data_IF_370907598025
#
_entry.id   IF_370907598025
#
_cell.length_a   1.000
_cell.length_b   1.000
_cell.length_c   1.000
_cell.angle_alpha   90.00
_cell.angle_beta   90.00
_cell.angle_gamma   90.00
#
_symmetry.space_group_name_H-M   'P 1'
#
loop_
_entity.id
_entity.type
_entity.pdbx_description
1 polymer ?
#
# COMPACT_ATOMS: atom_id res chain seq x y z
N UNK A 1 4.60 -6.88 -31.55
CA UNK A 1 4.63 -7.79 -30.11
C UNK A 1 2.79 -7.26 -30.29
N UNK A 2 2.28 -8.62 -29.92
CA UNK A 2 1.05 -8.72 -30.48
C UNK A 2 0.43 -8.57 -29.08
N UNK A 3 -0.90 -8.38 -29.16
CA UNK A 3 -1.65 -7.43 -27.73
C UNK A 3 -1.71 -8.98 -26.79
N UNK A 4 -1.77 -10.02 -27.22
CA UNK A 4 -1.61 -11.75 -26.89
C UNK A 4 -0.68 -11.87 -26.07
N UNK A 5 0.95 -11.27 -26.55
CA UNK A 5 1.90 -12.06 -26.18
C UNK A 5 2.23 -10.82 -24.73
N UNK A 6 2.04 -9.46 -25.12
CA UNK A 6 1.97 -8.23 -24.22
C UNK A 6 0.95 -8.89 -22.97
N UNK A 7 0.07 -9.25 -22.98
CA UNK A 7 -0.70 -9.68 -22.39
C UNK A 7 -0.38 -10.54 -21.29
N UNK A 8 0.37 -12.24 -21.97
CA UNK A 8 0.95 -12.73 -21.44
C UNK A 8 2.07 -12.63 -20.80
N UNK A 9 3.21 -11.24 -20.66
CA UNK A 9 4.29 -10.94 -20.22
C UNK A 9 3.93 -10.37 -19.02
N UNK A 10 2.75 -9.63 -19.17
CA UNK A 10 2.04 -8.62 -18.10
C UNK A 10 1.44 -9.57 -16.84
N UNK A 11 0.39 -10.92 -17.45
CA UNK A 11 0.08 -11.43 -16.33
C UNK A 11 1.65 -12.51 -15.91
N UNK A 12 2.46 -12.52 -15.59
CA UNK A 12 3.18 -13.17 -15.66
C UNK A 12 4.36 -12.37 -14.75
N UNK A 13 4.38 -11.23 -14.89
CA UNK A 13 4.99 -9.78 -14.32
C UNK A 13 4.33 -9.99 -12.81
N UNK A 14 2.21 -9.94 -13.27
CA UNK A 14 1.61 -9.63 -12.19
C UNK A 14 1.81 -11.10 -10.70
N UNK A 15 2.00 -12.16 -11.93
CA UNK A 15 2.53 -13.59 -10.66
C UNK A 15 3.55 -13.11 -9.45
N UNK A 16 4.47 -12.77 -10.42
CA UNK A 16 5.82 -12.86 -10.18
C UNK A 16 5.86 -11.55 -8.76
N UNK A 17 5.11 -10.65 -9.14
CA UNK A 17 5.01 -9.54 -7.91
C UNK A 17 4.28 -9.82 -6.68
N UNK A 18 2.94 -10.70 -7.40
CA UNK A 18 2.07 -11.24 -6.38
C UNK A 18 2.56 -12.25 -5.08
N UNK A 19 3.76 -13.12 -5.82
CA UNK A 19 4.41 -14.22 -5.48
C UNK A 19 5.20 -13.50 -4.57
N UNK A 20 5.69 -12.35 -4.64
CA UNK A 20 7.15 -11.48 -4.30
C UNK A 20 6.62 -10.52 -2.56
N UNK A 21 5.08 -10.40 -3.24
CA UNK A 21 4.15 -9.96 -1.78
C UNK A 21 4.00 -10.47 -0.74
N UNK A 22 3.56 -12.15 -1.33
CA UNK A 22 3.26 -12.95 -0.71
C UNK A 22 4.12 -12.99 0.24
N UNK A 23 5.46 -13.58 -0.23
CA UNK A 23 6.41 -13.81 0.65
C UNK A 23 7.30 -12.77 1.39
N UNK A 24 6.75 -11.68 1.29
CA UNK A 24 7.60 -10.57 2.21
C UNK A 24 6.99 -10.42 3.40
N UNK A 25 5.07 -10.26 2.82
CA UNK A 25 4.25 -10.13 3.78
C UNK A 25 4.03 -11.20 4.75
N UNK A 26 4.96 -12.44 4.61
CA UNK A 26 4.40 -12.85 5.48
C UNK A 26 5.41 -13.32 7.18
N UNK A 27 6.65 -12.49 6.77
CA UNK A 27 7.39 -11.94 7.72
C UNK A 27 7.14 -10.59 8.50
N UNK A 28 6.69 -11.26 9.62
CA UNK A 28 5.60 -10.33 10.66
C UNK A 28 6.22 -8.69 11.07
N UNK A 29 6.90 -8.60 10.52
CA UNK A 29 7.69 -7.03 10.77
C UNK A 29 7.14 -6.00 10.07
N UNK A 30 6.77 -6.17 8.76
CA UNK A 30 6.31 -4.74 8.42
C UNK A 30 5.08 -5.16 6.98
N UNK A 31 3.85 -5.45 7.56
CA UNK A 31 2.77 -5.68 5.96
C UNK A 31 3.10 -4.20 5.08
N UNK A 32 3.62 -4.89 4.24
CA UNK A 32 3.70 -4.56 2.45
C UNK A 32 2.10 -3.33 2.08
N UNK A 33 2.11 -2.23 1.78
CA UNK A 33 0.97 -1.90 1.37
C UNK A 33 0.90 -2.06 -0.02
N UNK A 34 -0.52 -2.95 -0.46
CA UNK A 34 -0.86 -3.52 -1.12
C UNK A 34 -0.58 -2.50 -2.68
N UNK A 35 -1.00 -1.40 -2.75
CA UNK A 35 -0.59 -0.47 -3.73
C UNK A 35 0.89 -0.10 -4.13
N UNK A 36 1.59 -0.28 -3.68
CA UNK A 36 3.23 -0.62 -4.04
C UNK A 36 3.51 -1.19 -5.48
N UNK A 37 2.53 -2.44 -5.29
CA UNK A 37 2.10 -3.39 -6.69
C UNK A 37 2.07 -2.15 -8.08
N UNK A 38 1.57 -0.78 -8.16
CA UNK A 38 1.94 -0.29 -8.78
C UNK A 38 2.52 0.23 -9.51
N UNK A 39 4.06 0.33 -8.76
CA UNK A 39 5.09 1.12 -9.02
C UNK A 39 5.95 -0.17 -10.32
N UNK A 40 5.07 -1.51 -9.69
CA UNK A 40 5.46 -2.35 -11.10
C UNK A 40 5.35 -2.50 -12.31
N UNK A 41 3.62 -1.84 -12.11
CA UNK A 41 2.62 -2.19 -13.41
C UNK A 41 3.37 -0.86 -14.59
N UNK A 42 3.79 -0.24 -13.34
CA UNK A 42 3.93 1.43 -14.25
C UNK A 42 5.37 1.36 -15.18
N UNK A 43 6.06 0.98 -14.10
CA UNK A 43 7.62 0.55 -14.68
C UNK A 43 7.76 -0.29 -15.95
N UNK A 44 7.03 -1.60 -15.66
CA UNK A 44 6.91 -2.39 -16.95
C UNK A 44 6.13 -1.82 -18.18
N UNK A 45 5.33 -0.72 -18.00
CA UNK A 45 4.45 0.13 -19.17
C UNK A 45 5.53 1.03 -19.91
N UNK A 46 6.10 1.65 -18.97
CA UNK A 46 7.32 2.56 -19.01
C UNK A 46 8.38 1.75 -20.06
N UNK A 47 8.70 0.78 -19.16
CA UNK A 47 9.68 0.25 -19.97
C UNK A 47 9.35 -0.10 -21.57
N UNK A 48 8.35 -1.09 -21.86
CA UNK A 48 7.75 -1.12 -22.89
C UNK A 48 7.29 -0.35 -23.78
N UNK A 49 7.04 0.89 -23.72
CA UNK A 49 6.83 2.35 -24.09
C UNK A 49 8.41 2.92 -24.56
N UNK A 50 9.45 2.92 -24.10
CA UNK A 50 10.60 2.79 -24.55
C UNK A 50 11.29 1.73 -25.28
N UNK A 51 10.91 0.51 -25.73
CA UNK A 51 11.38 -0.47 -26.72
C UNK A 51 10.75 -0.23 -28.14
N UNK A 52 9.59 0.95 -28.09
CA UNK A 52 9.05 1.58 -29.15
C UNK A 52 9.36 2.60 -29.21
N UNK A 53 10.00 3.28 -28.79
CA UNK A 53 10.28 5.32 -29.37
C UNK A 53 12.10 5.27 -29.14
N UNK A 54 12.24 5.59 -29.97
CA UNK A 54 14.06 6.29 -29.40
C UNK A 54 14.00 7.23 -28.80
N UNK A 55 14.03 6.81 -27.12
CA UNK A 55 14.42 7.92 -26.32
C UNK A 55 15.40 8.63 -26.49
N UNK A 56 15.13 9.93 -26.32
CA UNK A 56 15.73 10.91 -26.40
C UNK A 56 16.47 11.20 -25.46
N UNK A 57 17.67 11.43 -24.94
CA UNK A 57 18.67 11.53 -23.99
C UNK A 57 17.80 12.36 -22.60
N UNK A 58 17.08 13.64 -23.00
CA UNK A 58 16.28 14.37 -22.37
C UNK A 58 14.91 13.62 -21.03
N UNK A 59 14.46 12.14 -21.56
CA UNK A 59 12.85 11.80 -21.03
C UNK A 59 14.22 10.92 -19.96
N UNK A 60 15.04 10.14 -20.35
CA UNK A 60 16.22 10.03 -19.00
C UNK A 60 16.33 11.13 -17.90
N UNK A 61 16.81 12.18 -18.34
CA UNK A 61 16.66 13.34 -17.77
C UNK A 61 15.89 13.62 -16.47
N UNK A 62 14.44 14.23 -17.05
CA UNK A 62 13.39 14.35 -16.82
C UNK A 62 12.83 13.47 -15.53
N UNK A 63 12.91 12.00 -15.85
CA UNK A 63 12.78 11.58 -14.39
C UNK A 63 13.51 11.49 -13.46
N UNK A 64 15.02 11.64 -13.82
CA UNK A 64 16.21 12.00 -12.70
C UNK A 64 15.71 13.07 -12.31
N UNK A 65 15.48 14.57 -12.87
CA UNK A 65 15.15 15.82 -12.49
C UNK A 65 13.78 15.47 -11.36
N UNK A 66 12.38 14.79 -11.65
CA UNK A 66 11.39 14.18 -10.50
C UNK A 66 11.38 13.71 -9.47
N UNK A 67 12.87 13.01 -9.63
CA UNK A 67 13.35 12.24 -8.44
C UNK A 67 13.88 12.61 -7.33
N UNK A 68 15.06 13.80 -7.96
CA UNK A 68 15.86 14.76 -7.52
C UNK A 68 15.12 15.78 -6.62
N UNK A 69 14.15 16.03 -7.44
CA UNK A 69 13.04 17.15 -6.34
C UNK A 69 12.02 16.57 -5.50
N UNK A 70 11.97 15.14 -5.58
CA UNK A 70 10.97 14.11 -4.64
C UNK A 70 12.40 14.09 -3.33
N UNK A 71 13.38 14.24 -3.40
CA UNK A 71 14.56 13.84 -2.88
C UNK A 71 14.48 14.81 -1.14
N UNK A 72 14.55 16.33 -1.91
CA UNK A 72 14.51 17.58 -1.62
C UNK A 72 13.54 17.92 -0.90
N UNK A 73 12.64 17.12 -0.20
CA UNK A 73 11.34 17.85 -0.13
C UNK A 73 11.55 17.53 1.70
N UNK A 74 11.27 18.95 2.67
CA UNK A 74 11.03 18.79 4.18
C UNK A 74 9.96 18.17 4.81
N UNK A 75 9.10 17.65 3.92
CA UNK A 75 8.48 16.78 4.50
C UNK A 75 8.69 15.57 4.17
N UNK A 76 8.53 14.19 4.50
CA UNK A 76 8.26 12.96 4.22
C UNK A 76 6.66 11.99 3.56
N UNK A 77 6.60 12.52 2.73
CA UNK A 77 5.36 12.20 1.72
C UNK A 77 5.18 10.86 2.52
N UNK A 78 3.26 10.44 2.40
CA UNK A 78 3.48 8.91 2.96
C UNK A 78 3.63 8.18 1.67
N UNK A 79 3.99 6.94 1.80
CA UNK A 79 3.87 5.73 1.04
C UNK A 79 3.06 5.73 -0.52
N UNK A 80 1.20 6.43 0.14
CA UNK A 80 0.81 6.75 -0.56
C UNK A 80 0.45 7.63 -1.79
N UNK A 81 1.34 8.41 -0.91
CA UNK A 81 1.30 10.19 -2.22
C UNK A 81 2.70 9.49 -3.62
N UNK A 82 3.38 9.07 -2.74
CA UNK A 82 4.97 8.63 -3.70
C UNK A 82 4.15 7.25 -5.35
N UNK A 83 3.47 6.58 -4.75
CA UNK A 83 2.79 5.66 -5.82
C UNK A 83 1.43 6.69 -6.39
N UNK A 84 0.81 7.44 -6.09
CA UNK A 84 0.11 8.40 -6.91
C UNK A 84 0.53 9.29 -7.80
N UNK A 85 2.26 9.80 -7.23
CA UNK A 85 2.54 10.16 -8.01
C UNK A 85 3.17 9.93 -9.23
N UNK A 86 3.72 8.41 -8.48
CA UNK A 86 4.14 7.69 -10.14
C UNK A 86 3.56 7.12 -11.41
N UNK A 87 2.11 6.94 -10.34
CA UNK A 87 1.00 6.47 -11.56
C UNK A 87 0.65 7.84 -12.33
N UNK A 88 0.44 8.81 -11.64
CA UNK A 88 -0.11 9.97 -12.66
C UNK A 88 1.38 10.68 -14.00
N UNK A 89 2.35 10.16 -13.19
CA UNK A 89 3.55 10.44 -14.07
C UNK A 89 3.77 9.74 -15.30
N UNK A 90 3.34 8.04 -14.78
CA UNK A 90 3.37 7.39 -16.05
C UNK A 90 2.71 7.30 -17.10
N UNK A 91 1.23 7.90 -16.65
CA UNK A 91 0.09 8.12 -17.37
C UNK A 91 0.03 9.11 -18.37
N UNK A 92 1.02 10.28 -17.54
CA UNK A 92 1.23 11.47 -18.85
C UNK A 92 1.95 11.43 -19.52
N UNK A 93 3.53 10.35 -19.33
CA UNK A 93 4.22 9.77 -20.35
C UNK A 93 3.33 9.20 -21.15
N UNK A 94 2.70 7.75 -20.70
CA UNK A 94 1.95 7.06 -21.99
C UNK A 94 1.03 8.07 -22.77
N UNK A 95 0.12 9.05 -22.23
CA UNK A 95 -0.64 10.02 -23.18
C UNK A 95 -0.14 10.36 -24.17
N UNK A 96 1.07 11.11 -23.96
CA UNK A 96 1.89 12.16 -25.02
C UNK A 96 2.68 11.14 -25.99
N UNK A 97 3.19 10.08 -25.29
CA UNK A 97 4.17 9.40 -26.14
C UNK A 97 3.43 8.17 -26.98
N UNK A 98 2.63 7.79 -26.84
CA UNK A 98 1.81 6.62 -27.39
C UNK A 98 1.38 7.51 -28.53
N UNK A 99 1.55 7.12 -29.74
CA UNK A 99 1.07 7.45 -31.00
C UNK A 99 -0.50 6.75 -31.13
N UNK A 100 -1.65 7.65 -32.05
CA UNK A 100 -3.09 7.39 -31.67
C UNK A 100 -3.04 6.17 -32.58
N UNK A 101 -2.26 5.58 -33.63
CA UNK A 101 -2.20 4.19 -34.34
C UNK A 101 -2.35 3.31 -33.54
N UNK A 102 -1.93 3.44 -32.23
CA UNK A 102 -1.98 2.36 -31.23
C UNK A 102 -2.58 2.31 -29.64
N UNK A 103 -4.15 3.18 -29.95
CA UNK A 103 -4.77 3.61 -28.85
C UNK A 103 -5.03 2.57 -28.16
N UNK A 104 -5.39 1.18 -29.07
CA UNK A 104 -5.78 -0.29 -27.99
C UNK A 104 -4.78 -0.33 -26.96
N UNK A 105 -3.28 -0.29 -27.82
CA UNK A 105 -2.20 -0.34 -26.62
C UNK A 105 -2.01 0.44 -25.42
N UNK A 106 -2.31 1.65 -25.79
CA UNK A 106 -2.50 2.85 -24.66
C UNK A 106 -3.59 2.74 -23.34
N UNK A 107 -5.06 1.87 -24.00
CA UNK A 107 -6.06 1.98 -23.63
C UNK A 107 -5.56 0.50 -22.41
N UNK A 108 -5.26 -0.21 -22.80
CA UNK A 108 -4.60 -1.42 -22.22
C UNK A 108 -3.90 -1.04 -20.80
N UNK A 109 -2.55 -0.30 -21.04
CA UNK A 109 -2.31 0.09 -19.47
C UNK A 109 -2.84 0.74 -18.87
N UNK A 110 -3.52 1.85 -19.53
CA UNK A 110 -4.84 2.96 -18.66
C UNK A 110 -5.81 2.45 -17.70
N UNK A 111 -6.33 1.42 -18.51
CA UNK A 111 -7.08 0.12 -17.91
C UNK A 111 -6.51 -0.47 -16.47
N UNK A 112 -5.26 -1.15 -17.16
CA UNK A 112 -4.88 -2.04 -15.85
C UNK A 112 -4.41 -1.09 -14.66
N UNK A 113 -3.42 -0.10 -15.11
CA UNK A 113 -2.74 0.95 -13.75
C UNK A 113 -4.19 1.23 -12.89
N UNK A 114 -5.30 1.83 -13.52
CA UNK A 114 -6.49 2.44 -12.84
C UNK A 114 -7.12 1.63 -11.92
N UNK A 115 -7.40 0.17 -12.72
CA UNK A 115 -8.16 -0.61 -12.34
C UNK A 115 -7.49 -1.47 -10.81
N UNK A 116 -6.41 -1.57 -10.82
CA UNK A 116 -5.73 -2.34 -10.47
C UNK A 116 -5.15 -0.91 -8.87
N UNK A 117 -5.11 0.38 -9.38
CA UNK A 117 -4.99 1.17 -8.19
C UNK A 117 -6.56 1.23 -7.66
N UNK A 118 -7.68 1.71 -8.33
CA UNK A 118 -9.18 1.36 -7.67
C UNK A 118 -8.72 -0.16 -6.75
N UNK A 119 -8.61 -1.23 -7.24
CA UNK A 119 -8.50 -2.51 -6.35
C UNK A 119 -7.70 -2.29 -5.52
N UNK A 120 -6.49 -1.97 -5.47
CA UNK A 120 -5.71 -2.04 -4.44
C UNK A 120 -6.02 -1.08 -3.47
N UNK A 121 -6.39 -0.28 -3.54
CA UNK A 121 -7.01 1.34 -2.87
C UNK A 121 -8.15 0.59 -1.86
N UNK A 122 -9.14 0.03 -2.67
CA UNK A 122 -10.11 -0.56 -1.53
C UNK A 122 -9.83 -1.33 -0.52
N UNK A 123 -8.83 -2.27 -1.05
CA UNK A 123 -8.20 -3.35 -0.47
C UNK A 123 -7.03 -2.78 0.87
N UNK A 124 -6.99 -1.59 0.64
CA UNK A 124 -6.05 -0.94 1.69
C UNK A 124 -7.09 -0.58 2.37
N UNK A 125 -8.32 0.24 2.54
CA UNK A 125 -9.49 0.69 3.10
C UNK A 125 -9.90 -0.42 3.67
N UNK A 126 -10.20 -1.50 3.53
CA UNK A 126 -10.58 -2.54 4.30
C UNK A 126 -10.05 -2.89 5.36
N UNK A 127 -8.64 -2.68 5.47
CA UNK A 127 -8.08 -3.39 6.21
C UNK A 127 -7.69 -2.09 7.32
N UNK A 128 -8.16 -0.77 7.29
CA UNK A 128 -8.08 0.60 7.97
C UNK A 128 -9.53 0.53 8.30
N UNK A 129 -10.35 -0.25 8.03
CA UNK A 129 -11.93 0.25 8.65
C UNK A 129 -12.82 -0.77 9.25
N UNK A 130 -12.22 -1.49 10.28
CA UNK A 130 -13.02 -2.32 11.27
C UNK A 130 -13.47 -1.65 12.17
N UNK A 131 -13.21 -0.32 12.85
CA UNK A 131 -13.37 0.40 13.67
C UNK A 131 -12.65 2.39 13.61
N UNK A 132 -13.48 3.06 13.45
CA UNK A 132 -13.40 4.06 13.06
C UNK A 132 -13.21 5.27 14.40
N UNK A 133 -13.08 4.52 15.69
CA UNK A 133 -12.54 5.45 16.74
C UNK A 133 -11.59 4.62 17.91
N UNK A 134 -10.65 5.03 18.33
CA UNK A 134 -9.22 4.54 19.25
C UNK A 134 -9.38 5.24 20.71
N UNK A 135 -9.61 4.51 21.60
CA UNK A 135 -9.33 4.98 23.32
C UNK A 135 -8.47 4.43 23.64
N UNK A 136 -7.79 4.93 24.56
CA UNK A 136 -6.13 4.78 25.38
C UNK A 136 -7.42 4.38 26.70
N UNK A 137 -7.25 3.09 27.04
CA UNK A 137 -7.73 2.24 28.20
C UNK A 137 -6.53 2.32 29.22
N UNK A 138 -6.27 2.34 30.11
CA UNK A 138 -5.76 1.90 31.25
C UNK A 138 -6.22 1.02 32.05
N UNK A 139 -5.85 -0.35 32.62
CA UNK A 139 -5.97 -1.20 32.99
C UNK A 139 -5.27 -1.69 34.30
N UNK A 140 -5.37 -1.76 35.38
CA UNK A 140 -4.77 -2.43 36.96
C UNK A 140 -4.14 -3.76 36.21
N UNK A 141 -2.93 -3.92 36.74
CA UNK A 141 -2.00 -4.98 36.63
C UNK A 141 -2.43 -6.09 37.86
N UNK A 142 -3.19 -7.03 38.07
CA UNK A 142 -3.21 -7.72 39.06
C UNK A 142 -2.40 -8.50 39.68
N UNK A 143 -1.50 -9.15 40.44
CA UNK A 143 -0.50 -10.42 40.72
C UNK A 143 -1.06 -12.09 40.05
N UNK A 144 -2.18 -12.07 39.60
CA UNK A 144 -2.66 -13.21 38.87
C UNK A 144 -2.71 -13.35 37.82
N UNK A 145 -2.35 -11.58 37.28
CA UNK A 145 -3.03 -11.38 35.55
C UNK A 145 -2.28 -12.44 34.74
N UNK A 146 -3.00 -13.68 34.34
CA UNK A 146 -2.74 -14.29 32.87
C UNK A 146 -3.09 -13.19 32.10
N UNK A 147 -2.48 -13.22 30.66
CA UNK A 147 -2.15 -13.04 29.21
C UNK A 147 -3.40 -13.20 28.90
N UNK A 148 -4.89 -13.86 29.37
CA UNK A 148 -5.97 -14.25 28.49
C UNK A 148 -7.05 -13.41 28.13
N UNK A 149 -6.73 -13.11 26.68
CA UNK A 149 -7.80 -12.28 25.94
C UNK A 149 -9.01 -12.29 26.71
N UNK A 150 -9.85 -13.19 27.13
CA UNK A 150 -11.24 -13.29 27.51
C UNK A 150 -11.30 -12.22 28.81
N UNK A 151 -10.53 -12.44 29.37
CA UNK A 151 -10.27 -11.43 30.91
C UNK A 151 -10.41 -10.13 30.46
N UNK A 152 -9.40 -9.77 29.43
CA UNK A 152 -9.21 -8.63 29.14
C UNK A 152 -10.34 -7.60 28.27
N UNK A 153 -10.69 -8.39 27.09
CA UNK A 153 -12.51 -8.45 26.85
C UNK A 153 -13.44 -7.90 28.12
N UNK A 154 -13.93 -8.61 28.79
CA UNK A 154 -14.34 -8.05 29.74
C UNK A 154 -13.99 -7.08 30.56
N UNK A 155 -13.54 -6.78 31.07
CA UNK A 155 -12.82 -5.74 31.76
C UNK A 155 -13.22 -4.77 30.73
N UNK A 156 -12.62 -4.33 29.70
CA UNK A 156 -13.04 -3.31 28.35
C UNK A 156 -14.27 -3.08 28.10
N UNK A 157 -15.12 -4.24 27.99
CA UNK A 157 -16.10 -4.29 27.99
C UNK A 157 -16.99 -3.85 28.93
N UNK A 158 -16.69 -3.89 30.05
CA UNK A 158 -17.11 -3.24 31.62
C UNK A 158 -16.89 -1.83 31.48
N UNK A 159 -15.87 -1.07 31.32
CA UNK A 159 -15.40 -0.21 31.21
C UNK A 159 -15.39 1.07 30.46
N UNK A 160 -16.05 0.69 28.78
CA UNK A 160 -15.93 1.78 27.51
C UNK A 160 -17.99 1.12 27.26
N UNK A 161 -18.54 0.04 27.81
CA UNK A 161 -19.75 -0.75 27.28
C UNK A 161 -19.27 -0.87 25.47
N UNK A 162 -18.72 -1.38 25.11
CA UNK A 162 -18.92 -2.05 23.86
C UNK A 162 -18.56 -3.12 23.71
N UNK A 163 -19.87 -3.61 22.89
CA UNK A 163 -19.60 -5.10 22.68
C UNK A 163 -18.91 -5.20 21.23
N UNK A 164 -18.71 -4.86 20.65
CA UNK A 164 -17.69 -5.06 19.05
C UNK A 164 -16.62 -4.22 19.12
N UNK A 165 -15.08 -4.60 19.24
CA UNK A 165 -13.74 -4.08 19.59
C UNK A 165 -12.88 -5.38 19.35
N UNK A 166 -11.61 -4.14 18.75
CA UNK A 166 -10.52 -5.08 18.82
C UNK A 166 -9.28 -4.24 20.19
N UNK A 167 -8.57 -5.02 20.33
CA UNK A 167 -8.07 -4.10 21.61
C UNK A 167 -6.09 -4.57 21.03
N UNK A 168 -5.32 -3.84 21.79
CA UNK A 168 -3.81 -3.80 21.00
C UNK A 168 -3.11 -2.90 22.75
N UNK A 169 -2.26 -4.23 23.23
CA UNK A 169 -1.35 -3.79 24.68
C UNK A 169 -0.36 -2.67 23.91
N UNK A 170 -0.17 -2.00 24.60
CA UNK A 170 1.19 -1.06 24.32
C UNK A 170 2.14 -1.12 25.14
N UNK A 171 1.94 -0.93 26.30
CA UNK A 171 2.91 -1.15 27.75
C UNK A 171 2.30 -2.23 28.58
N UNK A 172 2.84 -2.72 29.00
CA UNK A 172 2.76 -3.44 30.08
C UNK A 172 3.39 -2.78 31.57
N UNK A 173 3.18 -2.05 32.55
CA UNK A 173 4.14 -1.45 33.28
C UNK A 173 3.98 -2.07 34.87
N UNK A 174 5.03 -3.21 34.87
CA UNK A 174 4.92 -3.50 36.28
C UNK A 174 5.43 -2.60 37.53
N UNK A 175 5.91 -2.04 37.21
CA UNK A 175 6.61 -0.61 38.12
C UNK A 175 5.16 -0.07 38.82
N UNK A 176 4.23 0.92 38.29
CA UNK A 176 3.07 1.41 38.39
C UNK A 176 1.71 -0.25 38.42
N UNK A 177 1.98 -0.99 38.58
CA UNK A 177 1.18 -2.45 37.87
C UNK A 177 -0.06 -1.51 37.01
N UNK A 178 0.36 -1.08 35.93
CA UNK A 178 -1.00 -0.70 35.11
C UNK A 178 -0.53 -1.08 33.57
N UNK A 179 -1.36 -1.34 32.27
CA UNK A 179 -1.46 -1.91 31.38
C UNK A 179 -2.41 -0.71 30.58
N UNK A 180 -1.46 -0.85 29.19
CA UNK A 180 -2.08 0.62 28.69
C UNK A 180 -2.31 -0.08 27.17
N UNK A 181 -3.77 -0.12 26.90
CA UNK A 181 -4.25 -0.51 25.82
C UNK A 181 -4.81 0.32 24.84
N UNK A 182 -4.53 0.12 23.63
CA UNK A 182 -5.75 0.74 22.69
C UNK A 182 -6.47 -0.15 22.11
N UNK A 183 -8.32 0.46 22.51
CA UNK A 183 -9.15 -0.04 22.09
C UNK A 183 -9.52 0.40 20.56
N UNK A 184 -10.31 -0.49 19.63
CA UNK A 184 -10.71 0.37 18.42
C UNK A 184 -12.15 -0.23 18.61
N UNK A 185 -12.98 0.48 18.34
CA UNK A 185 -14.55 0.28 18.31
C UNK A 185 -14.90 1.24 17.00
#
# INVERSE_FOLDING_TARGET
MDLNELTGRFLLLFFSILILYFFSNRKDNETINPLMVIVGLCTFSLCYLFTKIEIGVGIGFGLFAIFSILRFRTQSFTVNAIIFLFATITLSILDIMYPFEKIEVLLFFQIIIIGFYIFASILVNKKASKYLNIVDVKIPLEDDFSLDNQRIRKLIQHKINVDDFDFKIILINTVSNEIDLQVFY
#
